data_IF_101640458725
#
_entry.id   IF_101640458725
#
_cell.length_a   1.000
_cell.length_b   1.000
_cell.length_c   1.000
_cell.angle_alpha   90.00
_cell.angle_beta   90.00
_cell.angle_gamma   90.00
#
_symmetry.space_group_name_H-M   'P 1'
#
loop_
_entity.id
_entity.type
_entity.pdbx_description
1 polymer ?
#
# COMPACT_ATOMS: atom_id res chain seq x y z
N UNK A 1 3.63 -1.58 -1.11
CA UNK A 1 3.58 -2.55 -2.04
C UNK A 1 4.78 -4.17 -1.37
N UNK A 2 4.20 -4.92 -2.14
CA UNK A 2 5.77 -5.89 -2.05
C UNK A 2 7.03 -5.95 -2.83
N UNK A 3 8.24 -6.19 -2.55
CA UNK A 3 9.11 -5.97 -2.95
C UNK A 3 9.09 -6.23 -5.16
N UNK A 4 8.15 -7.51 -5.39
CA UNK A 4 7.59 -7.27 -6.44
C UNK A 4 7.08 -6.47 -7.61
N UNK A 5 6.17 -5.51 -6.49
CA UNK A 5 5.34 -4.65 -6.48
C UNK A 5 6.75 -3.19 -6.49
N UNK A 6 8.09 -3.47 -6.56
CA UNK A 6 8.89 -2.42 -6.62
C UNK A 6 8.43 -1.19 -5.11
N UNK A 7 8.02 -2.04 -3.81
CA UNK A 7 8.29 -1.30 -2.98
C UNK A 7 9.37 -0.14 -2.42
N UNK A 8 10.72 -0.31 -1.99
CA UNK A 8 11.44 0.36 -2.15
C UNK A 8 11.69 1.42 -3.17
N UNK A 9 11.40 1.29 -4.71
CA UNK A 9 11.58 2.32 -5.25
C UNK A 9 10.66 3.51 -5.61
N UNK A 10 9.51 2.94 -4.86
CA UNK A 10 8.42 3.89 -4.76
C UNK A 10 8.18 4.69 -3.32
N UNK A 11 7.57 6.26 -4.18
CA UNK A 11 7.12 7.00 -2.49
C UNK A 11 6.21 6.77 -2.02
N UNK A 12 5.67 6.87 -0.49
CA UNK A 12 4.62 6.46 -0.12
C UNK A 12 3.01 7.04 -0.42
N UNK A 13 3.58 7.78 -1.55
CA UNK A 13 2.09 8.70 -2.27
C UNK A 13 2.08 8.05 -3.56
N UNK A 14 3.36 7.63 -4.03
CA UNK A 14 3.12 6.67 -5.38
C UNK A 14 2.13 5.52 -4.37
N UNK A 15 2.77 4.28 -3.99
CA UNK A 15 2.48 3.55 -2.96
C UNK A 15 1.01 3.89 -2.49
N UNK A 16 0.31 4.77 -2.18
CA UNK A 16 -0.74 4.92 -1.77
C UNK A 16 -2.11 5.46 -3.31
N UNK A 17 -1.33 5.76 -3.99
CA UNK A 17 -2.41 5.47 -5.55
C UNK A 17 -1.85 4.58 -6.22
N UNK A 18 -0.78 3.71 -5.95
CA UNK A 18 -0.85 2.47 -6.48
C UNK A 18 -2.06 1.39 -6.03
N UNK A 19 -2.22 1.49 -4.58
CA UNK A 19 -3.73 0.84 -4.10
C UNK A 19 -5.00 0.86 -4.61
N UNK A 20 -5.10 2.23 -4.26
CA UNK A 20 -5.88 3.08 -5.45
C UNK A 20 -6.51 2.60 -6.85
N UNK A 21 -5.37 2.58 -7.43
CA UNK A 21 -5.56 1.87 -8.74
C UNK A 21 -6.14 0.54 -8.64
N UNK A 22 -5.20 -0.42 -8.10
CA UNK A 22 -5.47 -2.20 -8.04
C UNK A 22 -6.85 -1.88 -7.43
N UNK A 23 -7.50 -1.57 -6.14
CA UNK A 23 -8.97 -1.38 -5.70
C UNK A 23 -9.87 -1.08 -6.64
N UNK A 24 -9.26 -0.03 -7.50
CA UNK A 24 -10.33 0.26 -8.64
C UNK A 24 -10.72 -1.26 -9.89
N UNK A 25 -9.82 -1.27 -10.27
CA UNK A 25 -9.52 -2.28 -10.90
C UNK A 25 -10.12 -3.88 -10.49
N UNK A 26 -9.97 -4.32 -9.43
CA UNK A 26 -10.37 -5.45 -9.40
C UNK A 26 -11.45 -5.54 -8.02
N UNK A 27 -12.27 -6.73 -7.97
CA UNK A 27 -13.22 -7.03 -7.06
C UNK A 27 -12.71 -8.24 -6.33
N UNK A 28 -11.61 -8.57 -5.72
CA UNK A 28 -11.32 -9.86 -4.89
C UNK A 28 -10.35 -8.98 -3.74
N UNK A 29 -10.02 -9.92 -2.63
CA UNK A 29 -9.99 -9.22 -1.40
C UNK A 29 -8.37 -8.61 -2.17
N UNK A 30 -7.49 -7.60 -1.30
CA UNK A 30 -6.15 -7.10 -1.01
C UNK A 30 -5.45 -6.63 -0.24
N UNK A 31 -4.29 -7.23 -0.35
CA UNK A 31 -3.48 -7.28 1.00
C UNK A 31 -2.54 -6.23 0.67
N UNK A 32 -1.88 -5.17 1.36
CA UNK A 32 -1.03 -4.48 0.99
C UNK A 32 0.26 -4.20 2.00
N UNK A 33 1.40 -4.94 1.53
CA UNK A 33 2.33 -4.88 1.66
C UNK A 33 3.03 -2.89 2.30
N UNK A 34 2.68 -2.96 3.87
CA UNK A 34 3.23 -1.56 4.26
C UNK A 34 4.39 -1.68 5.05
N UNK A 35 4.91 -2.51 5.14
CA UNK A 35 6.25 -2.68 6.08
C UNK A 35 7.33 -1.64 5.54
N UNK A 36 7.95 -0.76 6.51
CA UNK A 36 9.35 -0.35 6.33
C UNK A 36 10.21 -0.10 7.48
N UNK A 37 11.51 -0.06 7.56
CA UNK A 37 12.59 0.04 7.92
C UNK A 37 12.53 1.48 9.44
N UNK A 38 11.47 2.32 8.89
CA UNK A 38 11.11 3.73 10.37
C UNK A 38 9.32 3.03 10.32
N UNK A 39 9.40 2.51 11.83
CA UNK A 39 8.29 2.48 12.04
C UNK A 39 7.38 3.67 11.89
N UNK A 40 7.40 5.15 12.16
CA UNK A 40 6.60 6.01 11.73
C UNK A 40 5.81 6.28 10.69
N UNK A 41 7.05 5.72 9.24
CA UNK A 41 6.89 5.27 7.82
C UNK A 41 5.57 4.28 7.56
N UNK A 42 5.71 3.66 8.53
CA UNK A 42 5.25 2.34 7.81
C UNK A 42 3.78 2.40 8.66
N UNK A 43 3.28 3.13 9.58
CA UNK A 43 1.93 3.69 10.63
C UNK A 43 1.49 4.55 9.41
N UNK A 44 2.13 5.47 9.16
CA UNK A 44 1.50 6.34 7.78
C UNK A 44 0.77 5.36 6.39
N UNK A 45 2.06 4.90 5.94
CA UNK A 45 1.44 4.00 5.12
C UNK A 45 0.55 3.05 5.36
N UNK A 46 0.60 2.77 6.26
CA UNK A 46 -0.73 1.53 6.82
C UNK A 46 -2.05 2.51 6.34
N UNK A 47 -1.69 3.64 7.26
CA UNK A 47 -3.10 4.39 7.18
C UNK A 47 -3.55 5.07 5.63
N UNK A 48 -3.06 5.17 4.87
CA UNK A 48 -3.16 5.70 3.34
C UNK A 48 -3.63 3.77 3.02
N UNK A 49 -3.37 3.19 3.04
CA UNK A 49 -3.56 1.78 2.28
C UNK A 49 -4.90 1.41 3.24
N UNK A 50 -5.20 1.68 3.91
CA UNK A 50 -6.72 1.73 4.68
C UNK A 50 -7.69 2.47 3.83
N UNK A 51 -7.53 3.52 3.75
CA UNK A 51 -8.17 4.77 2.91
C UNK A 51 -7.94 4.38 1.67
N UNK A 52 -7.46 3.65 0.91
CA UNK A 52 -7.09 3.25 -0.19
C UNK A 52 -8.11 2.12 0.00
N UNK A 53 -8.92 1.42 0.66
CA UNK A 53 -9.72 0.51 0.39
C UNK A 53 -9.16 -1.10 0.74
N UNK A 54 -7.91 -0.84 0.77
CA UNK A 54 -7.55 -2.76 0.30
C UNK A 54 -7.99 -3.30 2.51
N UNK A 55 -8.08 -4.71 2.10
CA UNK A 55 -9.36 -5.81 2.97
C UNK A 55 -7.89 -6.12 4.20
N UNK A 56 -6.39 -6.09 3.81
CA UNK A 56 -5.65 -6.44 4.59
C UNK A 56 -4.24 -5.78 4.70
N UNK A 57 -3.40 -5.94 5.48
CA UNK A 57 -1.96 -5.08 5.28
C UNK A 57 -1.12 -6.82 5.36
#
# INVERSE_FOLDING_TARGET
AGTTGESPTLTHDEQGQLFRAVREAVNVPITAGTGSNDTRAAVDLTKRAVLAGVDGL
#
